data_IF_772258849490
#
_entry.id   IF_772258849490
#
_cell.length_a   1.000
_cell.length_b   1.000
_cell.length_c   1.000
_cell.angle_alpha   90.00
_cell.angle_beta   90.00
_cell.angle_gamma   90.00
#
_symmetry.space_group_name_H-M   'P 1'
#
loop_
_entity.id
_entity.type
_entity.pdbx_description
1 polymer ?
#
# COMPACT_ATOMS: atom_id res chain seq x y z
N UNK A 1 20.39 3.70 3.32
CA UNK A 1 19.56 3.08 4.89
C UNK A 1 18.91 1.80 4.88
N UNK A 2 18.54 1.08 4.09
CA UNK A 2 18.13 -0.16 3.55
C UNK A 2 18.71 -1.23 4.08
N UNK A 3 20.16 -1.38 3.67
CA UNK A 3 21.36 -1.78 4.90
C UNK A 3 21.70 -2.41 6.16
N UNK A 4 20.86 -1.46 6.62
CA UNK A 4 20.74 -1.26 8.29
C UNK A 4 20.12 -2.64 8.73
N UNK A 5 20.82 -2.94 9.92
CA UNK A 5 20.55 -4.35 10.00
C UNK A 5 19.45 -4.04 11.68
N UNK A 6 18.83 -3.14 11.75
CA UNK A 6 18.37 -3.03 13.26
C UNK A 6 16.65 -3.50 13.46
N UNK A 7 16.59 -3.97 12.01
CA UNK A 7 14.82 -4.51 12.19
C UNK A 7 15.55 -6.39 11.94
N UNK A 8 16.68 -6.89 11.98
CA UNK A 8 17.29 -8.27 12.22
C UNK A 8 16.53 -9.05 13.49
N UNK A 9 15.90 -10.09 13.34
CA UNK A 9 15.47 -10.82 14.62
C UNK A 9 16.66 -11.72 15.20
N UNK A 10 18.13 -11.78 15.05
CA UNK A 10 18.87 -12.54 15.26
C UNK A 10 20.06 -12.17 15.03
N UNK A 11 20.93 -11.74 15.93
CA UNK A 11 22.52 -10.96 16.03
C UNK A 11 23.36 -12.00 14.99
N UNK A 12 23.27 -13.38 15.01
CA UNK A 12 23.97 -14.19 14.29
C UNK A 12 24.00 -13.98 12.75
N UNK A 13 23.05 -13.72 12.51
CA UNK A 13 22.37 -14.37 10.82
C UNK A 13 21.54 -13.02 10.75
N UNK A 14 22.30 -11.61 10.87
CA UNK A 14 21.49 -10.21 10.51
C UNK A 14 20.99 -10.61 8.77
N UNK A 15 19.63 -10.59 9.00
CA UNK A 15 18.47 -9.89 7.67
C UNK A 15 19.14 -8.15 7.76
N UNK A 16 19.11 -7.27 6.57
CA UNK A 16 19.18 -5.85 6.30
C UNK A 16 17.49 -5.74 6.36
N UNK A 17 16.78 -4.32 6.92
CA UNK A 17 15.78 -3.96 6.44
C UNK A 17 15.29 -4.17 5.47
N UNK A 18 15.84 -4.55 3.98
CA UNK A 18 15.26 -4.79 2.89
C UNK A 18 14.86 -5.98 3.01
N UNK A 19 15.52 -7.12 3.15
CA UNK A 19 15.27 -8.22 3.48
C UNK A 19 14.07 -8.50 4.43
N UNK A 20 13.73 -7.95 5.15
CA UNK A 20 12.59 -7.96 6.60
C UNK A 20 11.52 -7.40 5.69
N UNK A 21 12.13 -6.46 5.17
CA UNK A 21 10.80 -5.48 4.20
C UNK A 21 10.03 -6.50 3.00
N UNK A 22 10.84 -7.30 2.11
CA UNK A 22 10.84 -8.01 1.50
C UNK A 22 9.88 -9.12 1.82
N UNK A 23 10.15 -9.64 2.92
CA UNK A 23 9.41 -10.76 3.12
C UNK A 23 8.26 -10.38 4.11
N UNK A 24 7.90 -9.40 4.23
CA UNK A 24 6.79 -9.23 4.91
C UNK A 24 5.92 -8.71 3.64
N UNK A 25 6.05 -8.38 2.81
CA UNK A 25 5.49 -7.99 1.61
C UNK A 25 5.06 -8.90 0.78
N UNK A 26 6.04 -9.98 0.82
CA UNK A 26 5.44 -11.32 0.35
C UNK A 26 4.48 -11.99 1.22
N UNK A 27 4.55 -12.07 2.03
CA UNK A 27 3.27 -12.51 3.01
C UNK A 27 1.71 -11.45 2.93
N UNK A 28 2.13 -10.04 2.72
CA UNK A 28 1.24 -9.35 2.25
C UNK A 28 0.48 -10.01 0.69
N UNK A 29 1.45 -10.19 0.22
CA UNK A 29 0.52 -10.80 -1.28
C UNK A 29 -0.24 -11.84 -1.23
N UNK A 30 -0.02 -12.86 -0.70
CA UNK A 30 -0.53 -13.89 -0.81
C UNK A 30 -1.69 -13.89 0.03
N UNK A 31 -1.84 -13.00 1.16
CA UNK A 31 -3.24 -12.89 1.68
C UNK A 31 -4.00 -12.09 0.95
N UNK A 32 -3.21 -11.54 0.01
CA UNK A 32 -4.79 -11.02 -1.01
C UNK A 32 -5.14 -11.62 -2.07
N UNK A 33 -5.96 -12.30 -2.27
CA UNK A 33 -6.43 -13.37 -3.34
C UNK A 33 -7.01 -12.39 -4.58
N UNK A 34 -7.66 -10.93 -4.73
CA UNK A 34 -8.57 -11.10 -5.52
C UNK A 34 -8.23 -9.67 -5.95
N UNK A 35 -7.29 -8.84 -5.20
CA UNK A 35 -6.20 -7.26 -5.37
C UNK A 35 -5.35 -7.33 -6.22
N UNK A 36 -5.64 -6.31 -7.16
CA UNK A 36 -4.01 -5.37 -8.19
C UNK A 36 -3.35 -5.42 -7.31
N UNK A 37 -2.09 -5.88 -7.41
CA UNK A 37 -0.84 -5.18 -6.57
C UNK A 37 0.38 -4.38 -7.48
N UNK A 38 0.93 -3.64 -7.36
CA UNK A 38 1.78 -3.25 -8.06
C UNK A 38 3.15 -2.66 -7.02
N UNK A 39 4.18 -2.91 -7.39
CA UNK A 39 5.45 -2.48 -6.47
C UNK A 39 6.42 -1.46 -7.42
N UNK A 40 6.65 -0.45 -6.96
CA UNK A 40 7.76 0.40 -7.16
C UNK A 40 8.51 0.69 -5.81
N UNK A 41 9.77 0.51 -6.49
CA UNK A 41 11.09 1.10 -6.02
C UNK A 41 11.74 2.26 -5.91
N UNK A 42 12.64 2.70 -5.08
CA UNK A 42 12.68 4.12 -5.19
C UNK A 42 13.97 4.80 -4.52
N UNK A 43 14.94 4.82 -4.98
CA UNK A 43 15.50 6.54 -4.42
C UNK A 43 15.40 7.68 -4.95
N UNK A 44 16.25 8.31 -5.62
CA UNK A 44 16.27 10.11 -6.10
C UNK A 44 14.98 9.64 -7.33
N UNK A 45 14.94 8.57 -8.21
CA UNK A 45 14.62 8.45 -8.93
C UNK A 45 13.71 6.52 -8.90
N UNK A 46 12.05 6.95 -9.46
CA UNK A 46 11.30 5.62 -8.85
C UNK A 46 11.88 4.51 -10.03
N UNK A 47 11.79 3.14 -9.48
CA UNK A 47 11.92 2.27 -10.14
C UNK A 47 10.37 1.34 -10.55
N UNK A 48 9.71 1.48 -11.07
CA UNK A 48 8.74 0.53 -11.73
C UNK A 48 9.18 -0.95 -11.67
N UNK A 49 8.99 -2.25 -10.48
CA UNK A 49 9.38 -3.36 -10.37
C UNK A 49 8.39 -4.25 -10.85
N UNK A 50 7.10 -3.81 -10.98
CA UNK A 50 5.81 -4.38 -11.17
C UNK A 50 4.75 -3.65 -11.53
N UNK A 51 4.20 -3.81 -12.81
CA UNK A 51 2.75 -3.16 -12.94
C UNK A 51 1.93 -3.83 -12.02
N UNK A 52 0.98 -3.21 -11.92
CA UNK A 52 -0.99 -3.33 -11.02
C UNK A 52 -1.14 -5.00 -11.56
N UNK A 53 -1.06 -6.00 -11.53
CA UNK A 53 -1.22 -7.36 -11.87
C UNK A 53 -1.92 -8.71 -10.24
N UNK A 54 -3.02 -9.33 -11.18
CA UNK A 54 -3.47 -10.04 -10.22
C UNK A 54 -2.30 -11.60 -10.16
N UNK A 55 -1.59 -11.62 -10.91
CA UNK A 55 -0.66 -12.95 -11.04
C UNK A 55 0.72 -12.48 -9.36
N UNK A 56 0.36 -13.61 -8.36
CA UNK A 56 1.25 -13.24 -7.35
C UNK A 56 2.65 -13.56 -7.50
N UNK A 57 2.93 -14.63 -8.48
CA UNK A 57 3.85 -15.50 -8.56
C UNK A 57 4.69 -14.47 -9.19
N UNK A 58 4.70 -13.74 -10.28
CA UNK A 58 5.57 -13.01 -11.06
C UNK A 58 5.29 -11.67 -10.37
N UNK A 59 4.90 -11.41 -9.23
CA UNK A 59 4.71 -10.31 -8.43
C UNK A 59 6.15 -10.37 -7.50
N UNK A 60 6.15 -11.71 -7.13
CA UNK A 60 6.90 -12.49 -5.54
C UNK A 60 8.21 -12.81 -6.45
N UNK A 61 8.34 -13.24 -7.97
CA UNK A 61 9.62 -13.15 -8.34
C UNK A 61 10.10 -12.11 -9.18
N UNK A 62 9.18 -10.90 -9.29
CA UNK A 62 9.92 -9.49 -8.92
C UNK A 62 10.11 -8.81 -7.88
N UNK A 63 9.50 -8.96 -6.46
CA UNK A 63 10.10 -8.29 -5.23
C UNK A 63 11.13 -9.91 -4.56
N UNK A 64 11.44 -10.47 -5.23
CA UNK A 64 12.80 -11.30 -4.55
C UNK A 64 14.02 -10.48 -5.30
N UNK A 65 14.22 -10.52 -6.69
CA UNK A 65 15.25 -9.63 -7.37
C UNK A 65 15.54 -8.34 -6.88
N UNK A 66 14.58 -7.90 -5.85
CA UNK A 66 14.57 -6.59 -5.59
C UNK A 66 16.03 -6.14 -4.68
N UNK A 67 17.02 -5.39 -4.71
CA UNK A 67 18.37 -5.50 -4.09
C UNK A 67 18.91 -3.16 -4.21
N UNK A 68 19.44 -3.23 -3.10
CA UNK A 68 19.87 -1.89 -3.05
C UNK A 68 21.27 -1.61 -4.24
N UNK A 69 20.93 -0.69 -5.04
CA UNK A 69 21.98 -0.18 -6.25
C UNK A 69 20.90 -0.11 -7.67
N UNK A 70 19.68 -0.92 -7.15
CA UNK A 70 18.78 -1.20 -9.05
C UNK A 70 19.14 0.59 -9.37
N UNK A 71 18.90 1.56 -8.92
CA UNK A 71 18.53 2.85 -9.45
C UNK A 71 20.13 3.48 -8.95
N UNK A 72 20.58 4.06 -10.62
CA UNK A 72 22.11 4.84 -10.43
C UNK A 72 22.18 5.81 -9.51
N UNK A 73 20.94 6.09 -8.82
CA UNK A 73 21.32 7.63 -8.02
C UNK A 73 20.82 7.15 -6.78
N UNK A 74 21.85 7.51 -5.46
CA UNK A 74 21.24 7.01 -4.18
C UNK A 74 20.86 8.16 -3.67
N UNK A 75 19.71 8.62 -2.66
CA UNK A 75 19.31 9.38 -1.69
C UNK A 75 17.57 8.58 -1.76
N UNK A 76 16.68 9.91 -1.53
CA UNK A 76 15.26 9.47 -1.26
C UNK A 76 14.60 10.70 -2.02
N UNK A 77 13.57 10.66 -2.63
CA UNK A 77 12.71 11.43 -3.37
C UNK A 77 11.08 10.67 -2.91
N UNK A 78 10.69 11.20 -2.02
CA UNK A 78 9.07 11.23 -1.69
C UNK A 78 8.19 11.09 -2.52
N UNK A 79 8.50 12.71 -3.28
CA UNK A 79 7.60 13.24 -4.19
C UNK A 79 7.58 12.57 -4.94
N UNK A 80 8.92 12.37 -5.86
CA UNK A 80 8.96 11.40 -7.21
C UNK A 80 8.26 10.24 -7.37
N UNK A 81 8.14 9.35 -5.81
CA UNK A 81 7.54 8.50 -6.27
C UNK A 81 6.27 7.98 -5.85
N UNK A 82 5.90 9.10 -4.83
CA UNK A 82 4.38 9.39 -4.66
C UNK A 82 3.95 9.49 -6.21
N UNK A 83 4.06 10.58 -7.09
CA UNK A 83 3.79 10.86 -8.38
C UNK A 83 3.39 9.93 -9.47
N UNK A 84 4.87 8.55 -9.38
CA UNK A 84 4.53 7.20 -9.95
C UNK A 84 3.49 6.94 -9.65
N UNK A 85 3.29 6.70 -8.15
CA UNK A 85 2.28 5.40 -7.56
C UNK A 85 1.03 6.05 -7.82
N UNK A 86 0.62 7.13 -7.87
CA UNK A 86 -0.63 8.47 -8.12
C UNK A 86 -0.82 7.84 -9.54
N UNK A 87 -0.06 8.17 -10.33
CA UNK A 87 -0.54 8.27 -11.64
C UNK A 87 -0.92 6.65 -12.14
N UNK A 88 -0.18 5.47 -11.46
CA UNK A 88 -0.95 4.28 -11.79
C UNK A 88 -2.57 4.09 -11.37
N UNK A 89 -2.10 4.70 -9.97
CA UNK A 89 -3.51 4.63 -9.75
C UNK A 89 -4.92 5.55 -10.32
N UNK A 90 -4.50 6.57 -10.29
CA UNK A 90 -6.05 7.81 -10.98
C UNK A 90 -6.68 7.07 -12.03
N UNK A 91 -5.83 6.11 -13.29
CA UNK A 91 -6.70 5.62 -14.34
C UNK A 91 -7.84 4.60 -13.67
N UNK A 92 -7.60 3.89 -12.58
CA UNK A 92 -8.49 2.86 -12.39
C UNK A 92 -9.96 3.18 -11.71
N UNK A 93 -10.74 2.58 -12.09
CA UNK A 93 -11.97 2.22 -12.14
C UNK A 93 -11.91 1.32 -11.08
N UNK A 94 -11.64 1.19 -9.10
CA UNK A 94 -11.79 0.89 -8.56
C UNK A 94 -12.23 1.41 -7.45
N UNK A 95 -12.79 0.55 -6.19
CA UNK A 95 -13.87 1.37 -5.18
C UNK A 95 -12.88 1.84 -4.18
N UNK A 96 -11.85 1.17 -4.18
CA UNK A 96 -11.07 0.96 -2.85
C UNK A 96 -9.16 1.74 -3.82
N UNK A 97 -8.20 2.77 -3.84
CA UNK A 97 -7.08 2.93 -4.35
C UNK A 97 -6.43 3.18 -3.17
N UNK A 98 -5.49 2.08 -3.22
CA UNK A 98 -4.37 2.49 -1.92
C UNK A 98 -2.79 2.90 -2.12
N UNK A 99 -2.18 3.37 -1.61
CA UNK A 99 -0.68 3.35 -1.80
C UNK A 99 -0.70 3.20 -0.68
N UNK A 100 0.85 2.18 -0.58
CA UNK A 100 1.70 2.31 0.52
C UNK A 100 3.08 2.50 0.39
N UNK A 101 3.34 3.68 1.07
CA UNK A 101 4.88 4.02 1.10
C UNK A 101 4.94 4.31 2.50
N UNK A 102 6.73 3.21 2.12
CA UNK A 102 7.61 2.46 3.18
C UNK A 102 8.80 3.35 3.11
N UNK A 103 9.41 3.52 3.84
CA UNK A 103 10.61 4.94 4.18
C UNK A 103 11.15 4.53 4.77
N UNK A 104 12.72 4.30 5.07
CA UNK A 104 13.24 4.74 6.07
C UNK A 104 14.58 5.35 6.31
N UNK A 105 14.86 6.58 5.31
CA UNK A 105 14.90 8.04 5.02
C UNK A 105 13.83 9.08 5.62
N UNK A 106 14.93 10.40 5.24
CA UNK A 106 13.87 11.58 4.66
C UNK A 106 14.45 11.98 3.23
N UNK A 107 13.78 12.97 2.50
CA UNK A 107 14.22 13.24 1.51
C UNK A 107 15.60 14.31 1.60
N UNK A 108 16.28 13.33 -0.01
CA UNK A 108 17.55 14.09 -0.05
C UNK A 108 18.01 13.40 -1.40
N UNK A 109 18.35 14.29 -2.35
CA UNK A 109 18.29 16.03 -2.14
C UNK A 109 17.29 16.22 -1.29
N UNK A 110 16.88 17.58 -1.20
CA UNK A 110 16.13 18.04 -0.78
C UNK A 110 15.15 18.46 -2.12
N UNK A 111 13.78 18.03 -2.40
CA UNK A 111 12.85 17.92 -3.56
C UNK A 111 12.18 19.21 -3.89
N UNK A 112 12.19 19.74 -5.22
CA UNK A 112 11.68 20.39 -5.62
C UNK A 112 10.42 21.43 -5.30
N UNK A 113 9.29 20.12 -5.20
CA UNK A 113 8.33 20.50 -4.55
C UNK A 113 7.87 19.31 -3.44
N UNK A 114 7.29 20.30 -2.50
CA UNK A 114 7.04 19.47 -1.20
C UNK A 114 6.35 18.07 -1.84
N UNK A 115 6.39 17.08 -1.09
CA UNK A 115 5.43 15.95 -0.95
C UNK A 115 3.94 15.85 -0.87
N UNK A 116 3.78 17.26 0.08
CA UNK A 116 2.08 17.05 0.37
C UNK A 116 1.72 18.04 -1.07
N UNK A 117 2.05 18.16 -1.96
CA UNK A 117 1.35 18.39 -3.40
C UNK A 117 0.86 17.19 -4.21
N UNK A 118 1.69 16.28 -3.66
CA UNK A 118 1.26 15.08 -4.37
C UNK A 118 -0.14 14.59 -3.41
N UNK A 119 -0.06 14.51 -2.22
CA UNK A 119 -1.03 14.32 -1.32
C UNK A 119 -2.68 14.59 -1.65
N UNK A 120 -2.44 15.95 -2.00
CA UNK A 120 -3.48 16.85 -2.11
C UNK A 120 -4.07 16.56 -3.32
N UNK A 121 -3.15 16.06 -4.85
CA UNK A 121 -3.71 15.25 -5.66
C UNK A 121 -3.95 13.96 -5.62
N UNK A 122 -3.78 13.12 -4.81
CA UNK A 122 -4.10 11.97 -4.15
C UNK A 122 -5.49 12.15 -3.87
N UNK A 123 -5.87 12.90 -2.93
CA UNK A 123 -6.97 12.51 -2.09
C UNK A 123 -7.74 13.17 -2.98
N UNK A 124 -7.55 14.47 -3.88
CA UNK A 124 -8.74 14.34 -5.06
C UNK A 124 -9.16 13.16 -5.78
N UNK A 125 -8.29 12.79 -6.50
CA UNK A 125 -8.23 11.11 -7.10
C UNK A 125 -8.77 9.87 -6.20
N UNK A 126 -8.91 10.27 -5.22
CA UNK A 126 -9.55 9.18 -3.78
C UNK A 126 -8.52 8.05 -3.60
N UNK A 127 -7.45 8.60 -3.58
CA UNK A 127 -6.06 7.62 -3.28
C UNK A 127 -5.59 7.90 -1.50
N UNK A 128 -5.94 6.39 -0.63
CA UNK A 128 -5.56 6.84 0.16
C UNK A 128 -3.80 6.69 0.56
N UNK A 129 -3.18 7.48 1.17
CA UNK A 129 -1.77 6.44 1.03
C UNK A 129 -1.45 6.64 2.41
N UNK A 130 -1.21 5.51 2.51
CA UNK A 130 -0.51 4.86 4.37
C UNK A 130 1.13 4.95 4.27
N UNK A 131 1.50 5.56 5.09
CA UNK A 131 2.73 6.14 5.25
C UNK A 131 3.79 5.31 6.52
N UNK A 132 4.61 4.34 6.14
CA UNK A 132 5.62 3.48 7.17
C UNK A 132 6.82 4.21 6.94
N UNK A 133 7.28 4.01 8.87
CA UNK A 133 8.31 4.74 8.84
C UNK A 133 8.98 3.62 9.45
N UNK A 134 10.46 3.09 8.79
CA UNK A 134 11.03 1.84 9.09
C UNK A 134 12.12 2.46 10.05
N UNK A 135 12.21 0.96 10.69
CA UNK A 135 13.62 0.87 11.36
C UNK A 135 14.18 2.13 12.87
N UNK A 136 14.62 1.63 13.44
CA UNK A 136 15.62 3.08 14.58
C UNK A 136 15.72 4.20 14.09
N UNK A 137 15.52 5.35 15.12
CA UNK A 137 15.54 6.94 14.17
C UNK A 137 16.81 6.76 15.46
N UNK A 138 17.59 5.50 15.76
CA UNK A 138 18.91 5.33 16.70
C UNK A 138 20.01 5.06 15.76
N UNK A 139 21.65 5.00 16.38
CA UNK A 139 22.79 4.72 15.47
C UNK A 139 22.43 3.32 15.80
N UNK A 140 22.80 2.69 13.56
CA UNK A 140 22.67 1.35 14.02
C UNK A 140 23.49 0.41 13.53
N UNK A 141 23.63 -0.51 13.15
CA UNK A 141 24.98 -1.10 12.65
C UNK A 141 24.47 -1.52 11.10
N UNK A 142 25.42 -1.19 9.84
CA UNK A 142 24.75 -1.00 7.99
C UNK A 142 26.23 -1.91 7.67
N UNK A 143 25.40 -2.41 6.56
CA UNK A 143 26.45 -2.71 5.33
C UNK A 143 26.97 -1.62 4.90
N UNK A 144 27.81 -1.78 4.22
CA UNK A 144 28.56 -0.56 3.30
C UNK A 144 28.56 -1.01 2.03
N UNK A 145 27.76 -0.11 1.09
CA UNK A 145 27.75 -0.16 -0.21
C UNK A 145 28.75 0.13 -0.99
N UNK A 146 28.98 -0.61 -1.99
CA UNK A 146 30.66 -0.47 -3.23
C UNK A 146 29.14 0.10 -4.26
N UNK A 147 29.41 1.14 -4.61
CA UNK A 147 28.56 1.61 -5.45
C UNK A 147 29.00 1.40 -7.13
N UNK A 148 30.76 1.02 -7.12
CA UNK A 148 31.21 0.08 -8.50
C UNK A 148 30.92 -1.19 -8.77
N UNK A 149 30.86 -1.95 -7.56
CA UNK A 149 30.33 -3.54 -7.85
C UNK A 149 29.04 -3.25 -7.39
N UNK A 150 27.96 -2.53 -7.25
CA UNK A 150 26.86 -2.71 -6.75
C UNK A 150 26.68 -3.29 -6.01
N UNK A 151 27.37 -3.66 -4.96
CA UNK A 151 27.03 -4.89 -4.16
C UNK A 151 27.06 -4.32 -2.38
N UNK A 152 27.27 -4.86 -1.61
CA UNK A 152 27.69 -4.83 -0.38
C UNK A 152 29.60 -5.40 -0.56
N UNK A 153 29.83 -4.23 -0.09
CA UNK A 153 31.63 -3.79 0.54
C UNK A 153 32.06 -5.37 0.59
N UNK A 154 33.23 -5.80 0.50
CA UNK A 154 33.49 -6.90 1.48
C UNK A 154 34.93 -6.87 1.17
N UNK A 155 35.22 -7.30 2.41
CA UNK A 155 36.49 -7.62 2.82
C UNK A 155 37.44 -8.71 2.21
N UNK A 156 38.80 -8.86 1.79
CA UNK A 156 39.65 -9.84 1.26
C UNK A 156 39.00 -11.30 1.53
N UNK A 157 38.61 -11.45 2.53
CA UNK A 157 38.20 -12.69 3.25
C UNK A 157 36.65 -13.18 2.71
N UNK A 158 36.04 -12.01 2.07
CA UNK A 158 34.61 -12.49 1.91
C UNK A 158 33.79 -11.95 2.72
N UNK A 159 34.33 -11.22 3.94
CA UNK A 159 33.38 -10.43 5.16
C UNK A 159 32.48 -9.01 4.29
N UNK A 160 31.17 -9.05 4.66
CA UNK A 160 31.06 -8.19 4.82
C UNK A 160 31.60 -6.68 6.02
N UNK A 161 31.75 -5.70 4.88
CA UNK A 161 32.34 -4.27 6.29
C UNK A 161 30.99 -3.73 6.16
N UNK A 162 31.26 -3.74 7.83
CA UNK A 162 29.93 -3.12 8.93
C UNK A 162 30.59 -1.89 9.42
N UNK A 163 29.86 -0.91 9.23
CA UNK A 163 29.85 0.48 9.34
C UNK A 163 28.35 0.69 10.62
N UNK A 164 28.36 1.94 11.00
CA UNK A 164 27.51 2.33 12.33
C UNK A 164 27.25 3.46 11.82
N UNK A 165 25.90 3.85 11.13
CA UNK A 165 25.13 4.98 10.91
C UNK A 165 23.97 5.38 11.82
N UNK A 166 23.48 6.65 11.67
CA UNK A 166 22.12 7.15 11.69
C UNK A 166 21.56 7.18 10.37
N UNK A 167 20.09 6.62 10.36
CA UNK A 167 19.03 7.60 9.32
C UNK A 167 18.39 7.81 9.94
N UNK A 168 17.77 9.11 10.02
CA UNK A 168 16.63 9.78 10.31
C UNK A 168 15.59 9.78 9.39
N UNK A 169 14.59 9.77 9.66
CA UNK A 169 13.28 9.98 8.79
C UNK A 169 12.34 10.92 9.14
N UNK A 170 12.24 11.53 8.53
CA UNK A 170 10.67 12.84 8.64
C UNK A 170 9.88 12.13 8.50
N UNK A 171 9.04 11.93 10.14
CA UNK A 171 8.16 11.72 10.32
C UNK A 171 6.67 12.41 10.67
N UNK A 172 7.22 13.72 10.47
CA UNK A 172 6.02 14.95 10.62
C UNK A 172 5.80 15.15 8.96
N UNK A 173 6.97 15.11 8.02
CA UNK A 173 5.84 14.76 6.47
C UNK A 173 5.12 13.49 6.39
N UNK A 174 6.01 12.52 6.77
CA UNK A 174 5.02 11.45 6.39
C UNK A 174 3.32 11.09 7.58
N UNK A 175 3.34 11.41 8.29
CA UNK A 175 2.32 11.90 8.85
C UNK A 175 1.25 12.84 8.55
N UNK A 176 1.74 13.69 7.99
CA UNK A 176 0.83 14.62 7.28
C UNK A 176 0.40 14.43 5.90
N UNK A 177 0.94 13.64 5.09
CA UNK A 177 0.79 13.13 3.94
C UNK A 177 -0.49 11.75 4.18
N UNK A 178 0.06 11.21 5.21
CA UNK A 178 -1.30 10.05 5.44
C UNK A 178 -2.66 10.64 5.84
N UNK A 179 -2.53 11.78 7.18
CA UNK A 179 -3.90 12.55 7.14
C UNK A 179 -4.44 13.31 6.34
N UNK A 180 -3.45 13.84 5.30
CA UNK A 180 -4.17 14.40 3.56
C UNK A 180 -5.31 13.82 3.15
N UNK A 181 -4.85 12.41 3.11
CA UNK A 181 -5.40 11.11 2.48
C UNK A 181 -6.26 10.43 3.12
N UNK A 182 -6.61 10.82 4.40
CA UNK A 182 -7.66 10.35 4.71
C UNK A 182 -7.00 8.79 5.41
N UNK A 183 -5.78 8.53 5.22
CA UNK A 183 -4.98 7.06 6.24
C UNK A 183 -4.03 7.65 7.19
N UNK A 184 -3.50 5.96 7.36
CA UNK A 184 -2.30 6.19 8.93
C UNK A 184 -1.36 6.34 8.44
N UNK A 185 -0.57 7.23 9.18
CA UNK A 185 1.32 6.89 9.27
C UNK A 185 1.41 5.92 10.46
N UNK A 186 2.39 4.99 10.12
CA UNK A 186 2.84 3.87 10.93
C UNK A 186 4.55 4.03 11.33
N UNK A 187 4.63 3.74 12.82
CA UNK A 187 6.66 2.99 12.73
C UNK A 187 6.73 1.84 12.91
N UNK A 188 7.22 1.33 12.30
CA UNK A 188 8.29 -0.05 12.36
C UNK A 188 9.72 -0.27 12.89
N UNK A 189 9.63 -0.45 13.93
CA UNK A 189 11.08 -0.50 14.51
C UNK A 189 11.46 -2.04 13.87
N UNK A 190 10.72 -3.45 14.10
CA UNK A 190 11.12 -4.76 13.96
C UNK A 190 10.49 -5.04 12.73
N UNK A 191 10.59 -6.80 12.64
CA UNK A 191 9.50 -7.55 11.55
C UNK A 191 8.16 -7.42 12.23
N UNK A 192 7.92 -7.60 13.04
CA UNK A 192 6.66 -8.37 13.93
C UNK A 192 5.60 -7.28 13.71
N UNK A 193 6.37 -5.64 14.17
CA UNK A 193 5.59 -4.70 13.76
C UNK A 193 4.82 -3.94 12.53
N UNK A 194 6.32 -4.46 11.71
CA UNK A 194 5.69 -4.39 10.76
C UNK A 194 4.42 -5.05 9.86
N UNK A 195 4.71 -6.34 10.33
CA UNK A 195 3.66 -7.59 10.11
C UNK A 195 2.28 -6.86 10.33
N UNK A 196 2.34 -6.27 11.90
CA UNK A 196 1.27 -5.99 12.44
C UNK A 196 0.39 -5.10 11.86
N UNK A 197 1.29 -3.71 11.19
CA UNK A 197 0.95 -3.07 10.45
C UNK A 197 0.05 -3.69 9.36
N UNK A 198 0.10 -4.34 8.36
CA UNK A 198 -0.27 -4.67 6.92
C UNK A 198 -1.52 -5.29 7.70
N UNK A 199 -1.46 -6.15 8.64
CA UNK A 199 -3.13 -6.84 9.04
C UNK A 199 -3.85 -5.54 9.74
N UNK A 200 -3.23 -4.53 10.25
CA UNK A 200 -4.40 -2.96 10.18
C UNK A 200 -5.12 -2.77 9.26
N UNK A 201 -3.88 -2.60 8.58
CA UNK A 201 -4.10 -1.77 7.00
C UNK A 201 -5.49 -2.69 6.60
N UNK A 202 -5.27 -4.20 6.00
CA UNK A 202 -5.90 -4.72 5.72
C UNK A 202 -7.03 -5.12 6.47
N UNK A 203 -7.22 -5.00 7.84
CA UNK A 203 -8.62 -4.38 8.28
C UNK A 203 -9.42 -3.29 8.20
N UNK A 204 -8.51 -2.36 8.17
CA UNK A 204 -9.31 -0.85 7.97
C UNK A 204 -10.30 -1.12 6.51
N UNK A 205 -9.36 -1.44 5.39
CA UNK A 205 -9.77 -1.30 4.47
C UNK A 205 -10.83 -2.04 3.74
N UNK A 206 -10.73 -3.29 4.49
CA UNK A 206 -12.16 -4.04 4.23
C UNK A 206 -13.38 -3.73 5.03
N UNK A 207 -13.34 -3.01 6.22
CA UNK A 207 -14.46 -1.95 6.96
C UNK A 207 -15.03 -1.27 5.87
N UNK A 208 -14.52 -0.19 5.64
CA UNK A 208 -14.61 0.62 4.83
C UNK A 208 -15.37 0.37 3.70
N UNK A 209 -14.84 -0.57 2.57
CA UNK A 209 -15.75 -1.64 1.78
C UNK A 209 -17.11 -2.22 2.19
N UNK A 210 -17.23 -2.67 3.28
CA UNK A 210 -18.30 -3.23 3.96
C UNK A 210 -18.99 -2.35 4.10
N UNK A 211 -18.65 -1.07 4.55
CA UNK A 211 -19.80 -0.36 4.88
C UNK A 211 -20.33 0.18 3.72
N UNK A 212 -19.46 0.63 2.46
CA UNK A 212 -20.14 1.19 1.15
C UNK A 212 -21.08 0.28 0.92
N UNK A 213 -20.94 -1.11 0.78
CA UNK A 213 -21.93 -1.70 -0.14
C UNK A 213 -23.10 -2.19 1.00
N UNK A 214 -23.14 -2.01 2.10
CA UNK A 214 -24.27 -2.05 3.10
C UNK A 214 -25.18 -0.52 3.10
N UNK A 215 -24.41 0.59 2.34
CA UNK A 215 -25.32 1.39 2.07
C UNK A 215 -25.87 1.72 0.65
N UNK A 216 -25.61 0.23 -0.12
CA UNK A 216 -26.12 0.66 -1.60
C UNK A 216 -27.41 -0.37 -1.88
N UNK A 217 -27.96 -1.07 -0.58
CA UNK A 217 -28.80 -1.84 -0.52
C UNK A 217 -29.93 -1.32 0.15
N UNK A 218 -31.10 -0.54 -0.02
CA UNK A 218 -32.46 -0.44 0.28
C UNK A 218 -33.43 -1.36 -0.73
N UNK A 219 -33.62 -2.27 -0.07
CA UNK A 219 -34.45 -3.32 -0.68
C UNK A 219 -36.08 -2.47 -0.93
N UNK A 220 -35.71 -1.68 -2.52
CA UNK A 220 -37.54 -1.39 -2.55
C UNK A 220 -38.53 -1.96 -3.51
N UNK A 221 -37.98 -3.58 -3.61
CA UNK A 221 -39.34 -4.37 -3.75
C UNK A 221 -40.56 -4.57 -3.40
N UNK A 222 -40.64 -4.14 -2.31
CA UNK A 222 -41.86 -3.87 -1.33
C UNK A 222 -43.00 -2.64 -1.68
N UNK A 223 -42.49 -2.03 -2.28
CA UNK A 223 -43.72 -1.16 -3.21
C UNK A 223 -43.88 -1.43 -4.08
N UNK A 224 -43.24 -1.86 -5.43
CA UNK A 224 -43.88 -2.65 -6.73
C UNK A 224 -44.83 -4.19 -6.01
N UNK A 225 -44.29 -4.52 -5.04
CA UNK A 225 -45.02 -6.05 -4.66
C UNK A 225 -46.64 -5.30 -4.17
N UNK A 226 -46.41 -4.57 -3.74
CA UNK A 226 -47.80 -3.96 -2.99
C UNK A 226 -48.64 -3.91 -3.88
N UNK A 227 -47.75 -2.75 -5.30
CA UNK A 227 -48.77 -2.36 -6.05
C UNK A 227 -49.79 -3.37 -7.10
N UNK A 228 -49.03 -4.16 -7.27
CA UNK A 228 -48.83 -5.58 -7.98
C UNK A 228 -49.94 -6.21 -7.33
N UNK A 229 -49.83 -6.46 -6.06
CA UNK A 229 -50.74 -7.31 -5.30
C UNK A 229 -52.54 -6.54 -5.19
N UNK A 230 -52.55 -5.28 -5.19
CA UNK A 230 -53.66 -4.51 -5.30
C UNK A 230 -54.26 -4.39 -6.45
N UNK A 231 -53.45 -4.78 -7.39
CA UNK A 231 -54.27 -4.58 -8.92
C UNK A 231 -54.77 -5.97 -8.86
N UNK A 232 -53.72 -6.91 -8.76
CA UNK A 232 -54.76 -8.12 -8.82
C UNK A 232 -56.05 -8.56 -8.05
N UNK A 233 -55.92 -7.96 -6.35
CA UNK A 233 -57.26 -8.09 -6.38
C UNK A 233 -58.49 -7.39 -6.70
N UNK A 234 -57.85 -6.05 -7.19
CA UNK A 234 -58.94 -5.19 -8.10
C UNK A 234 -59.51 -5.92 -9.12
N UNK A 235 -58.31 -6.95 -9.97
CA UNK A 235 -58.70 -7.60 -11.25
C UNK A 235 -59.96 -8.87 -10.47
N UNK A 236 -59.91 -9.80 -9.60
CA UNK A 236 -60.27 -10.65 -8.95
C UNK A 236 -61.97 -9.80 -8.91
N UNK A 237 -61.90 -9.00 -7.86
CA UNK A 237 -63.45 -7.84 -7.33
C UNK A 237 -63.89 -7.55 -8.93
N UNK A 238 -63.47 -7.28 -10.06
CA UNK A 238 -64.08 -6.77 -10.97
C UNK A 238 -64.48 -8.07 -11.82
N UNK A 239 -63.73 -9.25 -11.64
CA UNK A 239 -64.29 -10.39 -12.43
C UNK A 239 -65.67 -11.19 -12.02
N UNK A 240 -65.54 -10.93 -10.69
CA UNK A 240 -66.77 -11.66 -9.59
C UNK A 240 -67.82 -11.00 -9.09
N UNK A 241 -67.45 -9.47 -9.79
CA UNK A 241 -69.01 -8.45 -8.89
C UNK A 241 -69.41 -7.94 -10.25
N UNK A 242 -68.92 -7.29 -11.67
CA UNK A 242 -69.31 -6.68 -12.50
C UNK A 242 -69.59 -7.96 -13.52
N UNK A 243 -68.65 -8.65 -13.95
CA UNK A 243 -68.85 -9.28 -15.43
C UNK A 243 -69.38 -10.88 -15.21
N UNK A 244 -69.91 -11.15 -13.60
CA UNK A 244 -70.53 -12.28 -13.75
C UNK A 244 -72.26 -11.83 -14.04
N UNK A 245 -72.87 -11.00 -14.44
CA UNK A 245 -73.79 -10.37 -14.65
C UNK A 245 -74.24 -10.23 -16.16
N UNK A 246 -74.13 -11.26 -16.81
CA UNK A 246 -74.58 -11.21 -18.34
C UNK A 246 -74.97 -12.57 -18.58
N UNK A 247 -76.45 -12.98 -18.76
CA UNK A 247 -76.68 -14.00 -18.98
C UNK A 247 -76.41 -14.66 -20.71
#
# INVERSE_FOLDING_TARGET
SMLALDMSPSPNNPNTRLDVVKEVIKEFINKRKYDRIGLVAFAVDPYLVSALTLDKEYLQSNLARLKVGLTEQTGTNIGSVLAEGINRLRPLESKSKILILLTDGKDEPPPKHSPLVYAEGAQKDKIKIYTIAIGASTRTRTYLYDPNARDIMRYANGTPVVEVAEYPVDKEILQEIAQRTDANFFEAGDKSTLRSIYDEIDQLEKTDIELEVNALYEDLYQWPLACGFIILILGFILEHSILLRIP
#
